data_IF_448318188359
#
_entry.id   IF_448318188359
#
_cell.length_a   1.000
_cell.length_b   1.000
_cell.length_c   1.000
_cell.angle_alpha   90.00
_cell.angle_beta   90.00
_cell.angle_gamma   90.00
#
_symmetry.space_group_name_H-M   'P 1'
#
loop_
_entity.id
_entity.type
_entity.pdbx_description
1 polymer ?
#
# COMPACT_ATOMS: atom_id res chain seq x y z
N UNK A 1 1.42 19.90 57.21
CA UNK A 1 3.07 19.48 55.94
C UNK A 1 2.66 18.54 54.91
N UNK A 2 2.75 18.36 53.78
CA UNK A 2 2.14 17.66 53.02
C UNK A 2 2.67 15.68 52.59
N UNK A 3 2.83 15.55 54.46
CA UNK A 3 3.06 14.34 54.53
C UNK A 3 1.62 13.68 55.29
N UNK A 4 0.69 14.35 55.64
CA UNK A 4 -1.06 13.76 55.79
C UNK A 4 -1.77 13.59 54.65
N UNK A 5 -1.55 14.55 53.57
CA UNK A 5 -2.26 14.39 52.26
C UNK A 5 -1.80 13.26 51.53
N UNK A 6 -0.92 12.64 51.71
CA UNK A 6 -0.21 11.27 50.59
C UNK A 6 -0.73 10.41 51.35
N UNK A 7 -1.26 10.08 52.75
CA UNK A 7 -1.32 8.79 53.49
C UNK A 7 -2.86 8.87 52.80
N UNK A 8 -3.50 9.38 53.15
CA UNK A 8 -5.35 9.17 52.53
C UNK A 8 -5.46 8.57 50.52
N UNK A 9 -4.41 8.95 50.00
CA UNK A 9 -4.28 7.86 49.17
C UNK A 9 -4.23 6.56 48.96
N UNK A 10 -3.78 5.46 50.43
CA UNK A 10 -2.91 4.27 50.14
C UNK A 10 -4.42 3.06 50.63
N UNK A 11 -5.27 3.49 50.07
CA UNK A 11 -6.77 2.48 50.81
C UNK A 11 -7.63 2.39 49.67
N UNK A 12 -7.15 1.81 48.31
CA UNK A 12 -7.83 1.48 47.62
C UNK A 12 -7.38 0.12 46.61
N UNK A 13 -7.50 -0.70 46.88
CA UNK A 13 -7.24 -1.99 46.34
C UNK A 13 -7.48 -2.03 44.70
N UNK A 14 -6.53 -2.70 43.55
CA UNK A 14 -7.19 -3.43 42.74
C UNK A 14 -5.67 -4.21 42.28
N UNK A 15 -5.97 -5.42 42.05
CA UNK A 15 -5.23 -6.83 42.23
C UNK A 15 -4.11 -6.51 41.13
N UNK A 16 -2.65 -7.05 40.91
CA UNK A 16 -1.65 -6.65 39.94
C UNK A 16 -2.17 -6.86 38.98
N UNK A 17 -2.05 -5.66 37.94
CA UNK A 17 -1.49 -5.47 36.67
C UNK A 17 -0.32 -4.95 36.61
N UNK A 18 0.75 -6.52 36.35
CA UNK A 18 2.17 -6.34 35.83
C UNK A 18 2.16 -4.79 34.87
N UNK A 19 3.36 -3.67 35.50
CA UNK A 19 3.77 -3.05 35.52
C UNK A 19 4.71 -3.17 33.75
N UNK A 20 4.44 -3.90 32.74
CA UNK A 20 5.43 -4.57 31.97
C UNK A 20 4.84 -4.90 30.44
N UNK A 21 3.91 -3.78 29.71
CA UNK A 21 3.19 -3.55 28.93
C UNK A 21 3.32 -2.40 27.55
N UNK A 22 3.76 -0.94 28.16
CA UNK A 22 3.59 -0.01 27.47
C UNK A 22 4.77 0.39 27.25
N UNK A 23 6.27 -0.56 26.70
CA UNK A 23 7.47 -0.17 26.25
C UNK A 23 7.42 -0.50 25.03
N UNK A 24 7.09 -1.77 24.16
CA UNK A 24 7.52 -2.69 23.19
C UNK A 24 7.00 -2.61 21.57
N UNK A 25 5.43 -1.87 21.91
CA UNK A 25 4.60 -2.25 20.17
C UNK A 25 5.52 -0.96 19.14
N UNK A 26 6.50 -0.73 19.19
CA UNK A 26 6.96 0.24 17.98
C UNK A 26 7.52 -0.63 16.96
N UNK A 27 8.71 -1.47 16.99
CA UNK A 27 8.97 -2.71 16.28
C UNK A 27 9.01 -4.32 16.04
N UNK A 28 7.78 -4.71 16.19
CA UNK A 28 7.63 -5.97 15.66
C UNK A 28 6.75 -5.82 14.57
N UNK A 29 7.29 -5.57 13.54
CA UNK A 29 6.96 -5.45 12.28
C UNK A 29 6.51 -7.10 11.91
N UNK A 30 5.09 -7.73 12.10
CA UNK A 30 4.63 -8.90 12.01
C UNK A 30 4.38 -8.71 10.29
N UNK A 31 5.31 -9.61 9.89
CA UNK A 31 5.09 -9.89 8.48
C UNK A 31 3.93 -10.50 8.13
N UNK A 32 2.36 -9.85 8.83
CA UNK A 32 1.29 -10.80 8.57
C UNK A 32 0.54 -9.82 7.66
N UNK A 33 -0.02 -9.94 6.29
CA UNK A 33 -0.07 -8.96 5.40
C UNK A 33 -1.85 -8.65 5.73
N UNK A 34 -2.24 -9.26 6.89
CA UNK A 34 -3.59 -8.82 7.36
C UNK A 34 -3.77 -7.44 7.93
N UNK A 35 -3.48 -7.40 8.72
CA UNK A 35 -3.26 -5.76 9.47
C UNK A 35 -2.77 -4.71 8.78
N UNK A 36 -1.40 -4.94 7.39
CA UNK A 36 -1.78 -3.93 6.39
C UNK A 36 -2.98 -3.89 5.54
N UNK A 37 -3.24 -5.06 5.29
CA UNK A 37 -4.98 -5.30 3.99
C UNK A 37 -5.87 -4.42 4.88
N UNK A 38 -5.82 -4.64 6.33
CA UNK A 38 -7.21 -3.84 6.74
C UNK A 38 -6.37 -2.57 7.20
N UNK A 39 -5.62 -1.60 7.32
CA UNK A 39 -5.32 -0.23 7.56
C UNK A 39 -5.29 0.36 5.79
N UNK A 40 -5.18 -0.53 4.56
CA UNK A 40 -5.40 0.45 3.68
C UNK A 40 -6.87 0.53 2.96
N UNK A 41 -8.14 -1.01 3.38
CA UNK A 41 -8.95 -1.22 3.34
C UNK A 41 -9.59 0.36 4.32
N UNK A 42 -9.15 0.70 5.57
CA UNK A 42 -9.79 1.77 6.37
C UNK A 42 -9.23 2.88 5.57
N UNK A 43 -8.51 2.96 5.03
CA UNK A 43 -7.98 4.18 4.28
C UNK A 43 -8.85 5.09 3.19
N UNK A 44 -9.20 3.60 2.50
CA UNK A 44 -10.45 3.72 1.53
C UNK A 44 -12.13 3.83 1.65
N UNK A 45 -12.21 3.74 3.13
CA UNK A 45 -13.50 3.90 3.35
C UNK A 45 -14.69 2.80 3.35
N UNK A 46 -13.75 1.51 3.29
CA UNK A 46 -14.34 0.49 3.51
C UNK A 46 -14.72 -0.08 4.91
N UNK A 47 -15.97 -0.84 5.45
CA UNK A 47 -15.84 -1.23 6.21
C UNK A 47 -15.43 -3.00 6.27
N UNK A 48 -15.08 -3.83 7.38
CA UNK A 48 -15.04 -5.40 7.16
C UNK A 48 -16.10 -6.01 6.82
N UNK A 49 -17.44 -5.33 7.20
CA UNK A 49 -18.76 -5.99 6.88
C UNK A 49 -19.22 -5.78 5.27
N UNK A 50 -18.64 -4.69 4.67
CA UNK A 50 -18.80 -4.50 3.42
C UNK A 50 -17.83 -5.74 2.24
N UNK A 51 -16.81 -5.85 3.09
CA UNK A 51 -15.79 -6.21 2.36
C UNK A 51 -15.98 -7.87 2.59
N UNK A 52 -16.31 -8.46 4.01
CA UNK A 52 -17.00 -9.76 4.03
C UNK A 52 -18.52 -10.02 3.28
N UNK A 53 -19.14 -9.51 2.96
CA UNK A 53 -20.20 -9.40 2.08
C UNK A 53 -19.73 -10.04 0.26
N UNK A 54 -19.02 -8.98 0.32
CA UNK A 54 -18.41 -8.77 -1.05
C UNK A 54 -17.45 -9.74 -1.29
N UNK A 55 -17.05 -10.19 -0.53
CA UNK A 55 -15.73 -11.66 -0.64
C UNK A 55 -16.86 -12.79 -0.64
N UNK A 56 -17.85 -12.93 -0.27
CA UNK A 56 -18.63 -14.00 0.63
C UNK A 56 -18.19 -15.18 1.67
N UNK A 57 -17.31 -14.08 2.41
CA UNK A 57 -16.54 -15.00 3.83
C UNK A 57 -17.05 -14.52 4.34
N UNK A 58 -17.24 -15.36 5.88
CA UNK A 58 -18.34 -14.71 7.19
C UNK A 58 -17.19 -12.88 7.72
N UNK A 59 -18.05 -12.28 8.07
CA UNK A 59 -17.29 -11.41 9.18
C UNK A 59 -16.16 -11.38 9.90
N UNK A 60 -17.04 -12.84 10.34
CA UNK A 60 -15.58 -13.22 11.91
C UNK A 60 -13.77 -13.71 10.76
N UNK A 61 -14.49 -14.36 9.64
CA UNK A 61 -12.89 -14.86 9.47
C UNK A 61 -12.38 -13.40 8.65
N UNK A 62 -13.05 -12.94 8.11
CA UNK A 62 -12.27 -11.43 7.46
C UNK A 62 -11.72 -10.32 9.12
N UNK A 63 -12.43 -10.12 10.23
CA UNK A 63 -11.83 -9.55 11.27
C UNK A 63 -10.44 -10.60 12.04
N UNK A 64 -10.68 -11.67 11.66
CA UNK A 64 -9.58 -12.50 12.15
C UNK A 64 -8.47 -12.80 11.56
N UNK A 65 -8.40 -12.24 10.34
CA UNK A 65 -7.79 -12.07 9.58
C UNK A 65 -6.81 -10.70 9.29
N UNK A 66 -8.12 -10.01 9.37
CA UNK A 66 -7.28 -8.32 9.80
C UNK A 66 -6.52 -7.96 10.62
N UNK A 67 -6.84 -9.21 12.07
CA UNK A 67 -6.20 -8.81 13.30
C UNK A 67 -4.98 -9.84 12.94
N UNK A 68 -4.36 -10.50 11.82
CA UNK A 68 -3.61 -11.23 11.97
C UNK A 68 -3.74 -12.80 12.91
N UNK A 69 -4.90 -13.21 12.82
CA UNK A 69 -5.22 -14.50 13.94
C UNK A 69 -5.10 -15.94 13.05
N UNK A 70 -5.73 -15.44 11.63
CA UNK A 70 -5.80 -16.28 10.77
C UNK A 70 -5.25 -15.80 9.46
N UNK A 71 -4.95 -17.09 8.54
CA UNK A 71 -4.46 -16.65 7.42
C UNK A 71 -5.99 -17.11 6.36
N UNK A 72 -5.94 -16.83 5.31
CA UNK A 72 -6.81 -16.76 4.36
C UNK A 72 -7.00 -17.26 3.01
N UNK A 73 -7.70 -17.97 2.13
CA UNK A 73 -7.66 -18.56 1.19
C UNK A 73 -7.09 -17.76 0.49
N UNK A 74 -6.03 -18.03 -0.51
CA UNK A 74 -5.94 -16.98 -1.64
C UNK A 74 -6.72 -16.53 -2.81
N UNK A 75 -7.64 -17.46 -2.96
CA UNK A 75 -8.97 -17.23 -3.76
C UNK A 75 -9.50 -15.87 -3.31
N UNK A 76 -9.63 -16.10 -1.75
CA UNK A 76 -10.40 -14.60 -1.33
C UNK A 76 -9.64 -13.37 -0.77
N UNK A 77 -8.11 -13.90 -0.61
CA UNK A 77 -7.41 -12.70 -0.89
C UNK A 77 -7.21 -11.76 -1.97
N UNK A 78 -7.24 -12.58 -2.94
CA UNK A 78 -7.71 -11.84 -4.86
C UNK A 78 -8.52 -11.11 -4.48
N UNK A 79 -10.05 -11.70 -4.19
CA UNK A 79 -11.07 -11.21 -4.26
C UNK A 79 -11.06 -9.45 -3.25
N UNK A 80 -10.75 -9.93 -1.82
CA UNK A 80 -10.49 -8.52 -1.48
C UNK A 80 -9.17 -7.64 -1.63
N UNK A 81 -7.95 -8.06 -2.42
CA UNK A 81 -7.33 -7.21 -2.73
C UNK A 81 -8.38 -6.13 -4.54
N UNK A 82 -8.73 -6.79 -5.28
CA UNK A 82 -9.75 -6.48 -6.12
C UNK A 82 -10.55 -5.27 -5.33
N UNK A 83 -11.85 -5.59 -4.80
CA UNK A 83 -12.37 -4.68 -3.98
C UNK A 83 -11.62 -3.54 -3.34
N UNK A 84 -10.19 -3.33 -3.26
CA UNK A 84 -9.53 -2.83 -2.83
C UNK A 84 -9.02 -1.47 -4.53
N UNK A 85 -9.18 -1.90 -5.08
CA UNK A 85 -8.51 -1.84 -6.53
C UNK A 85 -6.73 -2.00 -6.49
N UNK A 86 -6.53 -3.11 -6.25
CA UNK A 86 -5.33 -3.54 -5.95
C UNK A 86 -5.10 -5.13 -7.04
N UNK A 87 -4.72 -4.54 -8.16
CA UNK A 87 -4.04 -5.52 -9.38
C UNK A 87 -2.75 -6.33 -8.94
N UNK A 88 -2.82 -7.73 -8.55
CA UNK A 88 -1.60 -8.21 -7.95
C UNK A 88 -0.93 -8.56 -9.57
N UNK A 89 -1.79 -8.99 -10.37
CA UNK A 89 -1.03 -9.52 -11.59
C UNK A 89 0.38 -8.08 -12.38
N UNK A 90 -1.15 -7.07 -12.20
CA UNK A 90 -0.03 -5.66 -12.36
C UNK A 90 0.86 -5.36 -11.67
N UNK A 91 0.85 -5.64 -10.44
CA UNK A 91 1.97 -5.19 -9.60
C UNK A 91 3.15 -6.61 -10.01
N UNK A 92 2.56 -7.85 -10.12
CA UNK A 92 4.00 -8.36 -9.63
C UNK A 92 4.70 -8.39 -10.97
N UNK A 93 3.93 -8.35 -12.42
CA UNK A 93 4.11 -7.61 -14.09
C UNK A 93 5.64 -6.67 -13.67
N UNK A 94 4.63 -5.79 -12.28
CA UNK A 94 6.05 -4.55 -12.81
C UNK A 94 7.16 -4.73 -11.67
N UNK A 95 6.69 -6.36 -10.87
CA UNK A 95 7.91 -6.19 -10.06
C UNK A 95 8.87 -7.28 -10.54
N UNK A 96 8.37 -8.12 -11.46
CA UNK A 96 9.19 -9.06 -12.19
C UNK A 96 9.98 -8.18 -13.07
N UNK A 97 9.30 -7.25 -13.70
CA UNK A 97 10.38 -6.18 -14.93
C UNK A 97 11.21 -5.66 -14.19
N UNK A 98 10.76 -4.72 -12.86
CA UNK A 98 11.42 -4.18 -11.77
C UNK A 98 13.03 -4.67 -11.81
N UNK A 99 12.59 -5.99 -11.54
CA UNK A 99 14.31 -6.93 -10.92
C UNK A 99 14.94 -6.74 -12.47
N UNK A 100 14.52 -6.79 -13.64
CA UNK A 100 15.44 -7.18 -15.12
C UNK A 100 16.25 -5.66 -15.36
N UNK A 101 15.50 -4.54 -14.21
CA UNK A 101 16.55 -3.22 -14.43
C UNK A 101 16.66 -3.27 -13.08
N UNK A 102 18.21 -3.18 -12.44
CA UNK A 102 18.40 -2.70 -10.92
C UNK A 102 18.49 -1.14 -11.25
N UNK A 103 16.99 -1.05 -11.00
CA UNK A 103 16.86 0.73 -10.68
C UNK A 103 17.77 0.79 -9.46
N UNK A 104 18.35 1.94 -9.35
CA UNK A 104 19.32 2.43 -8.49
C UNK A 104 18.54 3.44 -7.67
N UNK A 105 18.95 2.91 -5.84
CA UNK A 105 17.55 3.96 -5.35
C UNK A 105 17.37 5.13 -5.35
N UNK A 106 18.63 5.57 -5.78
CA UNK A 106 18.00 6.92 -6.08
C UNK A 106 17.45 7.79 -7.09
N UNK A 107 16.72 6.66 -7.97
CA UNK A 107 15.56 6.64 -8.85
C UNK A 107 14.55 6.33 -8.15
N UNK A 108 14.65 6.01 -7.25
CA UNK A 108 13.11 5.19 -6.30
C UNK A 108 12.70 6.83 -5.11
N UNK A 109 13.44 7.24 -4.92
CA UNK A 109 13.01 8.51 -4.22
C UNK A 109 12.33 9.87 -5.37
N UNK A 110 13.23 9.92 -6.44
CA UNK A 110 12.61 10.32 -7.51
C UNK A 110 11.30 10.20 -8.57
N UNK A 111 11.25 9.08 -8.07
CA UNK A 111 9.82 8.45 -8.81
C UNK A 111 8.79 9.24 -8.20
N UNK A 112 8.44 9.01 -6.58
CA UNK A 112 7.38 9.93 -6.11
C UNK A 112 7.16 11.28 -6.84
N UNK A 113 7.98 12.07 -6.40
CA UNK A 113 8.22 13.56 -6.96
C UNK A 113 7.84 13.59 -8.37
N UNK A 114 8.47 12.78 -9.41
CA UNK A 114 7.59 12.50 -10.56
C UNK A 114 6.10 12.51 -10.81
N UNK A 115 5.74 11.55 -9.87
CA UNK A 115 4.51 11.20 -10.30
C UNK A 115 3.87 12.75 -9.54
N UNK A 116 4.13 13.27 -8.76
CA UNK A 116 3.24 14.52 -8.38
C UNK A 116 3.54 15.62 -9.16
N UNK A 117 4.85 15.87 -9.98
CA UNK A 117 5.01 16.76 -11.13
C UNK A 117 4.24 16.31 -12.71
N UNK A 118 4.14 15.22 -12.58
CA UNK A 118 3.26 14.57 -13.61
C UNK A 118 1.80 14.97 -13.28
N UNK A 119 1.42 14.86 -12.16
CA UNK A 119 -0.30 14.98 -11.95
C UNK A 119 -0.41 16.22 -11.92
N UNK A 120 0.26 16.92 -11.61
CA UNK A 120 -0.12 18.63 -11.26
C UNK A 120 0.02 19.76 -12.54
N UNK A 121 1.23 19.03 -13.90
CA UNK A 121 1.13 19.21 -14.94
C UNK A 121 0.07 19.31 -15.76
N UNK A 122 -0.61 20.26 -16.55
CA UNK A 122 -1.89 20.20 -17.26
C UNK A 122 -1.45 18.74 -18.66
N UNK A 123 -2.56 18.68 -19.09
CA UNK A 123 -2.75 17.56 -19.70
C UNK A 123 -1.96 17.18 -20.86
N UNK A 124 -2.20 18.75 -21.69
CA UNK A 124 -1.07 19.11 -22.82
C UNK A 124 -0.07 19.22 -22.58
N UNK A 125 0.39 19.77 -21.57
CA UNK A 125 2.11 19.75 -21.03
C UNK A 125 2.65 18.11 -20.88
N UNK A 126 1.93 17.60 -20.00
CA UNK A 126 1.86 16.19 -19.82
C UNK A 126 2.42 15.38 -21.33
N UNK A 127 1.22 15.34 -22.28
CA UNK A 127 1.23 14.59 -23.25
C UNK A 127 2.63 15.05 -23.93
N UNK A 128 2.59 16.21 -24.06
CA UNK A 128 4.55 17.02 -25.14
C UNK A 128 5.46 16.40 -24.01
N UNK A 129 5.37 16.17 -23.20
CA UNK A 129 6.65 15.78 -22.26
C UNK A 129 6.38 14.07 -22.87
N UNK A 130 5.81 13.68 -22.61
CA UNK A 130 5.42 11.98 -23.13
C UNK A 130 5.82 11.54 -24.14
N UNK A 131 5.03 12.55 -25.22
CA UNK A 131 5.98 12.26 -26.51
C UNK A 131 7.48 12.98 -26.96
N UNK A 132 7.83 13.65 -26.18
CA UNK A 132 9.52 13.92 -26.59
C UNK A 132 10.11 12.70 -25.89
N UNK A 133 9.75 11.91 -25.12
CA UNK A 133 9.95 11.05 -23.96
C UNK A 133 10.20 9.57 -25.32
N UNK A 134 9.15 9.32 -25.48
CA UNK A 134 8.51 8.54 -26.53
C UNK A 134 9.84 8.60 -27.55
N UNK A 135 9.66 9.66 -28.14
CA UNK A 135 10.51 9.75 -29.70
C UNK A 135 12.03 9.58 -29.25
N UNK A 136 12.56 10.43 -27.41
CA UNK A 136 14.30 9.81 -27.76
C UNK A 136 14.31 8.47 -27.46
N UNK A 137 13.43 7.49 -26.85
CA UNK A 137 14.00 5.94 -26.76
C UNK A 137 13.47 5.45 -28.26
N UNK A 138 12.96 5.93 -28.62
CA UNK A 138 12.77 5.29 -30.28
C UNK A 138 14.01 5.42 -31.22
N UNK A 139 14.56 6.32 -30.75
CA UNK A 139 15.57 7.04 -31.36
C UNK A 139 16.93 6.15 -30.49
N UNK A 140 16.63 6.22 -29.40
CA UNK A 140 17.77 4.83 -28.89
C UNK A 140 17.51 3.55 -29.28
N UNK A 141 18.85 3.24 -29.86
CA UNK A 141 19.02 1.41 -30.81
C UNK A 141 19.11 0.61 -29.39
N UNK A 142 17.99 0.67 -28.53
CA UNK A 142 18.06 -0.36 -27.07
C UNK A 142 16.66 -1.01 -27.14
N UNK A 143 17.04 -2.21 -27.49
CA UNK A 143 16.20 -3.24 -27.38
C UNK A 143 15.23 -3.86 -26.54
N UNK A 144 15.63 -3.12 -25.48
CA UNK A 144 14.94 -3.05 -23.78
C UNK A 144 14.42 -2.24 -23.43
N UNK A 145 14.06 -0.64 -23.93
CA UNK A 145 13.40 -0.09 -24.50
C UNK A 145 12.18 -0.25 -24.86
N UNK A 146 12.13 -1.08 -26.09
CA UNK A 146 10.81 -1.26 -26.71
C UNK A 146 9.62 -1.57 -26.13
N UNK A 147 9.57 -2.12 -25.22
CA UNK A 147 8.38 -2.65 -24.40
C UNK A 147 7.45 -1.48 -23.84
N UNK A 148 8.73 -0.96 -23.01
CA UNK A 148 8.54 0.52 -21.64
C UNK A 148 7.49 1.56 -22.58
N UNK A 149 8.27 1.82 -24.01
CA UNK A 149 8.34 2.46 -25.15
C UNK A 149 6.80 2.38 -25.55
N UNK A 150 6.39 1.11 -26.15
CA UNK A 150 4.75 0.96 -26.53
C UNK A 150 3.83 0.88 -25.52
N UNK A 151 4.41 0.60 -24.02
CA UNK A 151 3.25 1.03 -23.02
C UNK A 151 3.35 2.70 -23.13
N UNK A 152 4.16 3.49 -23.32
CA UNK A 152 3.97 4.80 -22.98
C UNK A 152 3.04 5.01 -24.33
N UNK A 153 3.33 4.57 -25.35
CA UNK A 153 2.64 4.84 -26.48
C UNK A 153 1.12 5.01 -25.75
N UNK A 154 1.12 3.81 -25.75
CA UNK A 154 -0.58 3.61 -25.30
C UNK A 154 -1.06 4.24 -24.37
N UNK A 155 -0.64 4.59 -23.13
CA UNK A 155 -0.95 5.31 -22.63
C UNK A 155 -1.41 6.68 -22.71
N UNK A 156 -0.22 7.44 -24.08
CA UNK A 156 -0.87 8.45 -24.64
C UNK A 156 -1.57 9.06 -25.47
N UNK A 157 -2.12 8.10 -26.09
CA UNK A 157 -3.13 7.62 -27.15
C UNK A 157 -4.44 7.25 -26.37
N UNK A 158 -4.39 6.84 -25.16
CA UNK A 158 -5.42 6.88 -24.13
C UNK A 158 -5.87 8.45 -23.50
N UNK A 159 -5.20 9.63 -23.80
CA UNK A 159 -4.99 10.28 -23.20
C UNK A 159 -5.93 11.74 -23.94
N UNK A 160 -5.78 10.92 -25.63
CA UNK A 160 -7.15 11.81 -26.20
C UNK A 160 -8.11 11.41 -26.65
N UNK A 161 -8.72 10.19 -25.62
CA UNK A 161 -10.04 10.19 -26.10
C UNK A 161 -11.02 11.10 -24.68
#
# INVERSE_FOLDING_TARGET
TLTAQLLLLRGMGTKGEDMDQVTNNRRTLSNNIGPKIAQLAKSKGFTQSQIAQKCGVSRITIQRFFNGKTEIRSGDLEKILNILNLDLSSDVDYLINSQRYQIPHSLTQVKGDLILLMESLSPEVRKTILDNICWWTETSDNDALQQSTQKLKSFVKNMEA
#
